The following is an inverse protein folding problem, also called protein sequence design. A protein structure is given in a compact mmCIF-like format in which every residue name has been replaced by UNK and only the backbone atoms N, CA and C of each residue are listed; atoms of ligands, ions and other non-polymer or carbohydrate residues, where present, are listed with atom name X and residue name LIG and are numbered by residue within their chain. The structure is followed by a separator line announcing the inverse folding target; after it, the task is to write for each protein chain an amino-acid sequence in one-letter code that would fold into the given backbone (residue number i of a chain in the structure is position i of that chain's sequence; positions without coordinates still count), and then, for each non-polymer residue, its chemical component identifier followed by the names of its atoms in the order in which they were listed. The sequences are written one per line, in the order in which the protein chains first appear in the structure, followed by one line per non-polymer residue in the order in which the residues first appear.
data_IF_268174913100
#
_entry.id   IF_268174913100
#
_cell.length_a   1.000
_cell.length_b   1.000
_cell.length_c   1.000
_cell.angle_alpha   90.00
_cell.angle_beta   90.00
_cell.angle_gamma   90.00
#
_symmetry.space_group_name_H-M   'P 1'
#
loop_
_entity.id
_entity.type
_entity.pdbx_description
1 polymer ?
#
# COMPACT_ATOMS: atom_id res chain seq x y z
N UNK A 1 16.26 -16.75 13.29
CA UNK A 1 16.56 -16.29 15.06
C UNK A 1 17.73 -15.41 15.13
N UNK A 2 17.22 -14.10 14.45
CA UNK A 2 18.11 -12.73 14.53
C UNK A 2 17.52 -11.62 14.82
N UNK A 3 16.69 -11.63 16.05
CA UNK A 3 16.31 -10.33 16.66
C UNK A 3 15.78 -10.29 18.01
N UNK A 4 17.24 -10.73 18.91
CA UNK A 4 17.42 -10.47 20.21
C UNK A 4 18.31 -9.33 20.64
N UNK A 5 18.16 -8.24 21.43
CA UNK A 5 19.21 -7.26 21.85
C UNK A 5 18.61 -5.69 20.89
N UNK A 6 18.40 -5.09 21.58
CA UNK A 6 17.64 -3.56 22.17
C UNK A 6 17.42 -2.71 22.27
N UNK A 7 16.94 -2.66 23.88
CA UNK A 7 15.92 -1.89 23.91
C UNK A 7 16.52 -0.38 24.31
N UNK A 8 16.89 0.58 23.56
CA UNK A 8 17.76 1.90 23.70
C UNK A 8 16.07 2.87 23.46
N UNK A 9 16.46 3.73 24.22
CA UNK A 9 15.74 4.90 24.44
C UNK A 9 16.08 5.38 22.99
N UNK A 10 15.36 5.71 21.73
CA UNK A 10 15.50 6.88 21.10
C UNK A 10 16.54 8.13 21.16
N UNK A 11 17.63 8.75 21.18
CA UNK A 11 18.73 9.68 21.33
C UNK A 11 18.36 10.08 19.79
N UNK A 12 17.65 10.80 18.80
CA UNK A 12 17.83 10.96 17.38
C UNK A 12 19.11 12.15 17.46
N UNK A 13 20.45 11.78 17.73
CA UNK A 13 21.32 12.37 17.24
C UNK A 13 22.34 11.92 15.84
N UNK A 14 21.95 12.60 14.41
CA UNK A 14 22.81 12.30 13.47
C UNK A 14 21.64 12.77 11.93
N UNK A 15 22.41 13.23 11.09
CA UNK A 15 21.65 13.97 9.85
C UNK A 15 20.98 12.38 8.98
N UNK A 16 21.25 11.63 9.63
CA UNK A 16 20.28 10.43 8.65
C UNK A 16 18.65 9.93 9.12
N UNK A 17 18.01 9.79 8.32
CA UNK A 17 16.63 8.65 9.26
C UNK A 17 16.69 7.87 9.69
N UNK A 18 15.77 7.43 10.37
CA UNK A 18 16.13 5.98 11.23
C UNK A 18 14.97 5.04 10.34
N UNK A 19 14.40 5.72 9.91
CA UNK A 19 13.48 4.78 8.85
C UNK A 19 13.55 5.38 7.24
N UNK A 20 13.93 4.20 6.75
CA UNK A 20 14.28 3.51 5.75
C UNK A 20 13.40 2.23 5.02
N UNK A 21 13.04 2.73 3.57
CA UNK A 21 12.03 1.95 2.78
C UNK A 21 12.31 2.01 1.48
N UNK A 22 12.59 0.95 0.78
CA UNK A 22 12.59 0.86 -0.06
C UNK A 22 10.96 0.82 -1.56
N UNK A 23 10.70 1.94 -1.96
CA UNK A 23 9.35 1.83 -2.64
C UNK A 23 9.56 1.39 -3.73
N UNK A 24 10.28 1.02 -4.36
CA UNK A 24 10.31 0.36 -5.89
C UNK A 24 11.65 -0.49 -5.65
N UNK A 25 11.28 -1.83 -5.61
CA UNK A 25 12.50 -2.59 -5.76
C UNK A 25 12.43 -3.21 -6.95
N UNK A 26 14.10 -3.87 -6.78
CA UNK A 26 14.48 -4.71 -8.16
C UNK A 26 13.51 -5.95 -7.87
N UNK A 27 12.76 -6.33 -9.80
CA UNK A 27 12.34 -7.31 -9.65
C UNK A 27 13.13 -8.30 -9.84
N UNK A 28 12.28 -9.38 -8.56
CA UNK A 28 13.47 -10.91 -8.39
C UNK A 28 12.94 -11.58 -9.45
N UNK A 29 13.66 -12.71 -9.86
CA UNK A 29 13.10 -13.69 -10.77
C UNK A 29 12.28 -14.80 -10.11
N UNK A 30 11.11 -14.42 -10.41
CA UNK A 30 9.86 -15.49 -9.82
C UNK A 30 9.93 -17.24 -10.83
N UNK A 31 9.84 -18.15 -10.21
CA UNK A 31 9.75 -19.65 -10.66
C UNK A 31 8.46 -19.57 -11.54
N UNK A 32 8.71 -20.95 -12.41
CA UNK A 32 7.19 -21.26 -13.53
C UNK A 32 7.09 -22.51 -12.74
N UNK A 33 5.63 -22.42 -12.64
CA UNK A 33 5.11 -23.89 -11.84
C UNK A 33 4.04 -24.31 -12.98
N UNK A 34 4.18 -25.77 -13.36
CA UNK A 34 3.01 -26.41 -14.06
C UNK A 34 1.65 -26.77 -13.85
N UNK A 35 1.46 -26.52 -12.78
CA UNK A 35 0.57 -26.59 -11.93
C UNK A 35 0.15 -25.48 -10.84
N UNK A 36 -0.34 -24.68 -10.91
CA UNK A 36 -1.39 -23.65 -10.21
C UNK A 36 -1.11 -24.04 -8.60
N UNK A 37 -1.14 -25.13 -8.69
CA UNK A 37 -1.28 -26.09 -7.09
C UNK A 37 0.30 -26.16 -6.17
N UNK A 38 1.31 -25.85 -7.13
CA UNK A 38 3.00 -25.60 -6.51
C UNK A 38 3.02 -24.59 -6.25
N UNK A 39 2.16 -23.46 -6.68
CA UNK A 39 2.85 -21.58 -6.37
C UNK A 39 2.48 -21.67 -4.98
N UNK A 40 4.13 -21.06 -4.03
CA UNK A 40 4.28 -20.88 -3.05
C UNK A 40 5.89 -20.12 -3.34
N UNK A 41 5.17 -18.90 -3.15
CA UNK A 41 6.48 -17.78 -3.30
C UNK A 41 6.51 -16.82 -2.30
N UNK A 42 7.05 -16.57 -2.32
CA UNK A 42 7.48 -15.12 -1.23
C UNK A 42 8.63 -14.19 -1.44
N UNK A 43 8.12 -12.43 -2.01
CA UNK A 43 9.36 -12.13 -2.38
C UNK A 43 9.07 -9.78 -1.75
N UNK A 44 9.91 -9.95 -1.84
CA UNK A 44 9.81 -8.13 -1.11
C UNK A 44 8.69 -7.47 -2.22
N UNK A 45 7.97 -6.53 -1.73
CA UNK A 45 7.26 -5.52 -1.79
C UNK A 45 7.84 -3.96 -1.43
N UNK A 46 7.84 -3.82 -0.27
CA UNK A 46 8.27 -2.43 0.26
C UNK A 46 9.57 -2.86 1.30
N UNK A 47 10.99 -3.62 1.11
CA UNK A 47 11.62 -4.08 1.68
C UNK A 47 11.64 -2.82 2.76
N UNK A 48 12.16 -2.80 3.94
CA UNK A 48 11.93 -4.20 4.53
C UNK A 48 10.82 -4.49 5.28
N UNK A 49 9.99 -3.92 4.90
CA UNK A 49 8.39 -3.96 6.02
C UNK A 49 7.55 -5.26 5.03
N UNK A 50 7.21 -4.80 3.83
CA UNK A 50 6.72 -5.48 3.17
C UNK A 50 6.60 -6.40 2.25
N UNK A 51 6.27 -7.68 1.92
CA UNK A 51 6.48 -8.55 1.14
C UNK A 51 5.11 -9.36 0.62
N UNK A 52 4.88 -10.26 -0.58
CA UNK A 52 3.92 -11.00 -1.36
C UNK A 52 4.66 -12.27 -1.16
N UNK A 53 3.28 -12.52 -0.56
CA UNK A 53 3.41 -14.06 -0.55
C UNK A 53 2.16 -14.66 -1.48
N UNK A 54 2.38 -15.64 -2.12
CA UNK A 54 1.69 -16.26 -3.22
C UNK A 54 1.50 -17.78 -3.19
N UNK A 55 0.36 -18.59 -2.65
CA UNK A 55 0.12 -19.75 -2.79
C UNK A 55 -1.42 -20.30 -3.21
N UNK A 56 -1.12 -21.61 -3.39
CA UNK A 56 -2.90 -22.25 -3.83
C UNK A 56 -3.68 -22.06 -2.36
N UNK A 57 -4.90 -21.89 -2.89
CA UNK A 57 -6.07 -22.16 -1.43
C UNK A 57 -6.40 -23.75 -1.55
N UNK A 58 -6.44 -24.74 -1.18
CA UNK A 58 -6.90 -25.48 -1.26
C UNK A 58 -8.46 -25.73 -0.85
N UNK A 59 -9.16 -24.74 -0.30
CA UNK A 59 -10.59 -24.88 -0.19
C UNK A 59 -11.00 -23.96 -1.02
N UNK A 60 -10.42 -22.99 -1.54
CA UNK A 60 -11.31 -22.08 -2.03
C UNK A 60 -10.78 -22.59 -4.09
N UNK A 61 -9.91 -23.36 -4.28
CA UNK A 61 -9.33 -23.69 -5.21
C UNK A 61 -8.97 -22.36 -6.27
N UNK A 62 -8.34 -21.97 -5.64
CA UNK A 62 -7.48 -20.36 -6.01
C UNK A 62 -6.66 -20.01 -5.44
N UNK A 63 -5.63 -19.54 -6.39
CA UNK A 63 -4.34 -18.52 -5.72
C UNK A 63 -4.47 -17.37 -4.67
N UNK A 64 -4.05 -17.46 -4.13
CA UNK A 64 -4.10 -16.50 -2.81
C UNK A 64 -2.83 -15.20 -2.23
N UNK A 65 -3.06 -14.03 -2.54
CA UNK A 65 -1.62 -13.39 -2.66
C UNK A 65 -2.05 -12.63 -1.10
N UNK A 66 -1.05 -12.90 -0.52
CA UNK A 66 -0.92 -12.40 0.95
C UNK A 66 -0.13 -11.33 0.93
N UNK A 67 -0.60 -10.18 1.52
CA UNK A 67 0.15 -8.75 1.76
C UNK A 67 1.05 -8.98 3.33
N UNK A 68 1.69 -9.58 3.48
CA UNK A 68 2.55 -9.90 4.97
C UNK A 68 3.39 -8.40 5.19
N UNK A 69 2.43 -7.67 6.45
CA UNK A 69 2.73 -6.29 6.45
C UNK A 69 3.34 -6.42 8.25
N UNK A 70 3.98 -5.33 8.61
CA UNK A 70 4.32 -5.41 10.09
C UNK A 70 3.13 -5.71 10.99
N UNK A 71 3.34 -6.78 12.11
CA UNK A 71 2.00 -6.90 12.81
C UNK A 71 2.11 -5.64 13.66
N UNK A 72 0.83 -4.87 14.18
CA UNK A 72 1.19 -3.88 15.13
C UNK A 72 0.42 -4.71 16.43
N UNK A 73 1.04 -4.01 17.61
CA UNK A 73 0.16 -4.62 19.22
C UNK A 73 -1.17 -3.31 18.96
N UNK A 74 -1.90 -4.09 19.85
CA UNK A 74 -2.96 -2.87 19.87
C UNK A 74 -2.71 -1.35 21.01
N UNK A 75 -1.20 -1.15 21.16
CA UNK A 75 -1.32 0.01 21.61
C UNK A 75 -0.42 0.25 20.68
N UNK A 76 0.54 -0.45 20.10
CA UNK A 76 1.02 0.71 18.47
C UNK A 76 -0.14 0.55 17.48
N UNK A 77 -1.31 0.61 17.44
CA UNK A 77 -2.46 0.96 16.72
C UNK A 77 -3.08 1.80 17.24
N UNK A 78 -3.03 2.05 18.73
CA UNK A 78 -3.73 3.49 19.67
C UNK A 78 -2.79 4.53 19.01
N UNK A 79 -1.14 4.03 19.07
CA UNK A 79 -0.58 5.61 18.78
C UNK A 79 -0.63 5.63 17.08
N UNK A 80 -0.74 4.58 16.61
CA UNK A 80 -0.89 5.49 14.89
C UNK A 80 -1.85 6.08 14.54
N UNK A 81 -3.24 5.80 15.74
CA UNK A 81 -4.31 6.37 15.22
C UNK A 81 -4.31 8.03 15.19
N UNK A 82 -2.91 8.04 16.61
CA UNK A 82 -3.58 9.34 17.56
C UNK A 82 -2.24 9.92 17.11
N UNK A 83 -1.51 9.58 16.17
CA UNK A 83 -0.32 10.11 14.94
C UNK A 83 -0.89 10.45 13.77
N UNK A 84 -1.53 9.48 13.28
CA UNK A 84 -2.31 9.60 12.24
C UNK A 84 -3.64 11.17 12.05
N UNK A 85 -3.86 11.22 12.82
CA UNK A 85 -5.23 12.92 13.29
C UNK A 85 -4.30 14.03 13.65
N UNK A 86 -3.25 13.74 14.44
CA UNK A 86 -1.95 14.96 14.85
C UNK A 86 -1.49 14.98 13.30
N UNK A 87 -1.09 13.96 12.00
CA UNK A 87 -0.35 14.60 11.28
C UNK A 87 -1.31 15.05 9.79
N UNK A 88 -2.63 14.61 9.85
CA UNK A 88 -3.96 15.48 9.46
C UNK A 88 -3.72 16.68 9.73
N UNK A 89 -3.60 17.46 10.78
CA UNK A 89 -3.65 18.77 11.24
C UNK A 89 -2.05 19.49 10.86
N UNK A 90 -1.52 18.99 11.14
CA UNK A 90 0.22 19.07 10.63
C UNK A 90 0.40 19.35 9.86
N UNK A 91 0.11 18.53 8.54
CA UNK A 91 0.83 18.28 7.42
C UNK A 91 -0.17 18.72 6.05
N UNK A 92 -0.60 19.15 5.42
CA UNK A 92 -1.41 19.67 4.04
C UNK A 92 -0.20 19.30 2.81
N UNK A 93 -0.46 17.96 2.76
CA UNK A 93 0.51 16.56 2.11
C UNK A 93 -0.18 17.25 0.56
N UNK A 94 -0.86 17.31 0.52
CA UNK A 94 -1.53 17.99 -0.97
C UNK A 94 0.06 18.55 -1.80
N UNK A 95 0.96 19.04 -0.57
CA UNK A 95 1.97 20.09 -1.24
C UNK A 95 3.40 19.45 -1.66
N UNK A 96 3.33 18.26 -1.21
CA UNK A 96 4.59 16.98 -1.05
C UNK A 96 4.26 16.42 -2.97
N UNK A 97 5.23 16.97 -3.40
CA UNK A 97 5.71 16.15 -4.84
C UNK A 97 6.56 15.17 -4.63
N UNK A 98 5.75 13.87 -5.01
CA UNK A 98 6.41 12.79 -4.94
C UNK A 98 8.32 12.68 -4.96
N UNK A 99 8.68 13.72 -5.58
CA UNK A 99 10.05 13.24 -6.54
C UNK A 99 11.27 13.85 -5.59
N UNK A 100 10.95 13.83 -4.56
CA UNK A 100 12.41 13.79 -3.21
C UNK A 100 12.10 12.89 -1.83
N UNK A 101 11.64 11.29 -2.23
CA UNK A 101 11.21 10.43 -1.40
C UNK A 101 12.20 10.69 -0.16
N UNK A 102 13.46 10.85 0.26
CA UNK A 102 14.53 10.86 1.41
C UNK A 102 13.62 12.40 2.26
N UNK A 103 13.26 13.31 1.40
CA UNK A 103 13.04 14.93 1.75
C UNK A 103 11.81 14.22 2.80
N UNK A 104 10.92 13.60 2.15
CA UNK A 104 9.52 13.19 2.40
C UNK A 104 9.13 12.70 3.89
N UNK A 105 10.22 11.68 3.46
CA UNK A 105 10.43 10.79 5.49
C UNK A 105 11.36 11.33 6.53
N UNK A 106 12.10 12.16 6.46
CA UNK A 106 12.40 13.43 6.94
C UNK A 106 11.77 14.30 7.73
N UNK A 107 11.13 14.59 6.28
CA UNK A 107 10.16 15.44 7.10
C UNK A 107 8.42 14.75 7.71
N UNK A 108 8.24 13.67 7.83
CA UNK A 108 7.11 12.71 8.65
C UNK A 108 8.01 12.66 9.94
N UNK A 109 9.32 11.98 9.46
CA UNK A 109 9.95 11.63 11.08
C UNK A 109 9.84 12.56 12.01
N UNK A 110 10.46 13.70 11.66
CA UNK A 110 10.63 15.40 12.24
C UNK A 110 8.95 15.52 12.91
N UNK A 111 8.33 15.96 11.98
CA UNK A 111 6.69 15.78 12.94
C UNK A 111 6.34 14.59 13.48
N UNK A 112 6.67 13.24 13.08
CA UNK A 112 6.42 12.50 14.87
C UNK A 112 7.00 12.76 15.23
N UNK A 113 8.54 12.59 15.68
CA UNK A 113 9.06 12.87 16.49
C UNK A 113 8.65 13.95 17.49
N UNK A 114 8.07 15.13 16.90
CA UNK A 114 7.46 16.39 17.71
C UNK A 114 6.36 15.49 18.37
N UNK A 115 5.11 15.23 17.71
CA UNK A 115 4.05 14.79 18.14
C UNK A 115 4.30 13.71 19.31
N UNK A 116 5.08 12.68 19.50
CA UNK A 116 5.89 11.40 20.24
C UNK A 116 6.06 12.95 21.04
N UNK A 117 6.82 13.85 21.31
CA UNK A 117 7.77 14.66 22.54
C UNK A 117 7.06 15.47 23.19
N UNK A 118 5.39 16.06 22.28
CA UNK A 118 4.72 16.78 23.17
C UNK A 118 3.53 15.86 24.08
N UNK A 119 3.59 14.65 23.51
CA UNK A 119 2.35 13.65 24.03
C UNK A 119 3.22 12.93 25.14
N UNK A 120 4.32 13.30 25.15
CA UNK A 120 5.31 12.35 25.99
C UNK A 120 5.33 11.12 26.20
N UNK A 121 4.68 10.25 24.67
CA UNK A 121 4.81 8.84 24.20
C UNK A 121 6.15 8.50 23.94
N UNK A 122 6.36 7.23 25.26
CA UNK A 122 7.75 6.94 24.61
C UNK A 122 7.57 5.18 23.85
N UNK A 123 7.99 5.16 22.95
CA UNK A 123 8.19 3.91 22.08
C UNK A 123 9.18 3.27 21.19
N UNK A 124 9.72 2.08 21.58
CA UNK A 124 10.14 1.06 21.39
C UNK A 124 10.77 1.43 19.38
N UNK A 125 12.02 1.57 19.22
CA UNK A 125 12.85 1.31 17.94
C UNK A 125 11.54 0.80 16.89
N UNK A 126 11.35 -0.72 17.72
CA UNK A 126 10.61 -1.82 16.68
C UNK A 126 9.30 -0.73 16.32
N UNK A 127 8.38 -0.49 17.37
CA UNK A 127 7.38 0.03 17.13
C UNK A 127 7.26 1.14 16.21
N UNK A 128 8.48 2.05 16.73
CA UNK A 128 8.55 3.66 15.99
C UNK A 128 8.99 2.96 14.37
N UNK A 129 9.69 2.11 14.03
CA UNK A 129 9.57 1.78 13.01
C UNK A 129 8.20 1.04 12.15
N UNK A 130 7.52 0.04 12.80
CA UNK A 130 6.09 -0.26 12.35
C UNK A 130 5.14 0.93 11.73
N UNK A 131 5.10 1.87 13.22
CA UNK A 131 3.92 3.21 12.81
C UNK A 131 4.58 3.77 11.88
N UNK A 132 6.22 4.09 11.38
CA UNK A 132 6.22 4.66 10.20
C UNK A 132 5.91 4.03 8.89
N UNK A 133 6.34 2.77 8.84
CA UNK A 133 6.06 2.15 7.88
C UNK A 133 4.63 2.36 7.72
N UNK A 134 3.78 2.49 8.40
CA UNK A 134 2.34 2.29 8.09
C UNK A 134 1.46 4.18 8.04
N UNK A 135 2.74 5.09 8.66
CA UNK A 135 2.35 6.68 8.09
C UNK A 135 2.75 6.57 6.99
N UNK A 136 4.21 6.05 6.39
CA UNK A 136 4.13 6.26 4.97
C UNK A 136 3.60 5.77 4.11
N UNK A 137 3.17 4.32 4.25
CA UNK A 137 1.89 4.01 3.37
C UNK A 137 0.39 4.64 3.17
N UNK A 138 0.12 5.19 4.36
CA UNK A 138 -1.24 5.79 4.64
C UNK A 138 -1.24 6.98 3.98
N UNK A 139 -0.42 7.66 4.56
CA UNK A 139 -0.11 9.30 3.89
C UNK A 139 0.61 9.29 2.40
N UNK A 140 1.93 8.67 2.57
CA UNK A 140 2.48 9.11 1.09
C UNK A 140 2.00 8.04 -0.35
N UNK A 141 1.91 6.87 -0.09
CA UNK A 141 1.32 5.79 -0.28
C UNK A 141 -0.18 5.38 -1.07
N UNK A 142 -0.66 4.44 -1.41
CA UNK A 142 -2.28 4.60 -1.50
C UNK A 142 -2.65 3.57 -0.33
N UNK A 143 -2.54 3.85 1.10
CA UNK A 143 -3.21 3.01 1.45
C UNK A 143 -2.87 1.55 1.73
N UNK A 144 -3.90 0.66 1.91
CA UNK A 144 -4.10 -0.79 2.07
C UNK A 144 -3.82 -1.45 0.54
N UNK A 145 -3.42 -0.89 -0.45
CA UNK A 145 -3.39 -1.16 -2.06
C UNK A 145 -1.56 -0.61 -2.52
N UNK A 146 -0.96 0.44 -1.55
CA UNK A 146 0.31 0.62 -2.20
C UNK A 146 1.02 -0.63 -2.21
N UNK A 147 1.26 -1.63 -1.42
CA UNK A 147 2.02 -2.75 -1.67
C UNK A 147 1.83 -3.32 -3.24
N UNK A 148 0.68 -3.59 -3.47
CA UNK A 148 0.22 -3.94 -4.94
C UNK A 148 0.71 -3.25 -5.89
N UNK A 149 0.87 -1.89 -5.78
CA UNK A 149 1.29 -0.49 -6.81
C UNK A 149 2.74 -0.47 -6.64
N UNK A 150 3.15 -1.03 -5.75
CA UNK A 150 5.14 -1.06 -5.68
C UNK A 150 5.36 -2.17 -6.20
N UNK A 151 4.65 -3.81 -6.85
CA UNK A 151 4.75 -4.94 -6.88
C UNK A 151 5.07 -4.62 -8.45
N UNK A 152 6.22 -5.06 -8.61
CA UNK A 152 6.38 -5.60 -10.39
C UNK A 152 5.72 -5.83 -11.29
N UNK A 153 4.97 -7.14 -10.77
CA UNK A 153 4.04 -8.11 -11.26
C UNK A 153 2.95 -7.89 -11.84
N UNK A 154 2.33 -6.71 -10.63
CA UNK A 154 0.58 -6.89 -10.99
C UNK A 154 0.70 -5.64 -12.33
N UNK A 155 -0.70 -5.85 -13.04
CA UNK A 155 -0.99 -5.72 -13.94
C UNK A 155 -2.43 -4.62 -13.25
N UNK A 156 -2.99 -4.95 -13.28
CA UNK A 156 -4.42 -4.84 -12.49
C UNK A 156 -4.36 -5.10 -11.51
N UNK A 157 -5.56 -3.77 -10.52
CA UNK A 157 -5.89 -4.08 -9.59
C UNK A 157 -7.29 -3.78 -9.23
N UNK A 158 -8.12 -4.71 -8.83
CA UNK A 158 -9.64 -4.25 -8.74
C UNK A 158 -10.37 -5.04 -7.23
N UNK A 159 -11.04 -3.90 -7.00
CA UNK A 159 -11.38 -3.68 -5.86
C UNK A 159 -13.54 -3.49 -6.38
N UNK A 160 -14.10 -4.78 -6.21
CA UNK A 160 -15.37 -4.76 -6.27
C UNK A 160 -16.52 -4.77 -5.40
N UNK A 161 -16.17 -3.39 -4.73
CA UNK A 161 -16.76 -3.06 -3.38
C UNK A 161 -16.47 -3.92 -1.98
N UNK A 162 -17.51 -3.41 -0.98
CA UNK A 162 -17.53 -3.76 -0.07
C UNK A 162 -17.32 -5.34 0.78
N UNK A 163 -16.89 -5.61 1.62
CA UNK A 163 -17.15 -7.01 1.81
C UNK A 163 -16.46 -7.89 0.75
N UNK A 164 -15.63 -7.61 -0.18
CA UNK A 164 -15.31 -8.47 -1.48
C UNK A 164 -14.00 -8.18 -1.52
N UNK A 165 -13.08 -9.80 -1.61
CA UNK A 165 -11.72 -9.35 -1.64
C UNK A 165 -10.91 -8.55 -2.99
N UNK A 166 -9.62 -7.65 -2.61
CA UNK A 166 -8.97 -7.31 -3.75
C UNK A 166 -8.75 -8.51 -4.87
N UNK A 167 -8.79 -8.59 -6.25
CA UNK A 167 -8.33 -9.32 -7.00
C UNK A 167 -7.51 -8.78 -7.60
N UNK A 168 -6.09 -9.12 -8.35
CA UNK A 168 -5.28 -8.50 -8.94
C UNK A 168 -4.80 -9.55 -10.25
N UNK A 169 -4.79 -8.75 -11.28
CA UNK A 169 -3.86 -9.88 -11.90
C UNK A 169 -2.35 -9.52 -12.27
N UNK A 170 -1.81 -10.89 -11.87
CA UNK A 170 -0.33 -10.99 -12.00
C UNK A 170 -0.02 -11.57 -12.87
N UNK A 171 1.48 -10.67 -13.18
CA UNK A 171 1.74 -11.40 -15.05
C UNK A 171 2.24 -13.26 -15.20
N UNK A 172 2.81 -13.42 -14.16
CA UNK A 172 3.18 -14.94 -14.26
C UNK A 172 1.46 -15.80 -13.72
N UNK A 173 1.06 -14.99 -12.92
CA UNK A 173 0.13 -16.42 -11.35
C UNK A 173 -0.94 -16.03 -12.21
N UNK A 174 -1.55 -14.78 -12.79
CA UNK A 174 -2.60 -14.48 -13.47
C UNK A 174 -3.53 -13.73 -12.62
N UNK A 175 -4.55 -14.44 -12.37
CA UNK A 175 -6.13 -13.84 -11.47
C UNK A 175 -5.26 -14.46 -9.96
N UNK A 176 -5.42 -13.42 -8.90
CA UNK A 176 -4.85 -13.80 -7.60
C UNK A 176 -6.29 -13.27 -6.81
N UNK A 177 -6.42 -14.00 -5.54
CA UNK A 177 -7.24 -13.07 -4.71
C UNK A 177 -6.45 -12.22 -3.78
N UNK A 178 -6.67 -11.72 -3.27
CA UNK A 178 -5.90 -11.09 -2.31
C UNK A 178 -6.07 -11.17 -0.86
N UNK A 179 -5.51 -11.09 0.62
CA UNK A 179 -6.20 -10.54 1.70
C UNK A 179 -6.58 -9.50 2.00
N UNK A 180 -6.63 -8.76 0.93
CA UNK A 180 -7.21 -7.34 1.68
C UNK A 180 -8.43 -7.17 1.50
N UNK A 181 -9.37 -6.52 2.26
CA UNK A 181 -11.18 -6.25 2.13
C UNK A 181 -11.31 -5.17 2.79
N UNK A 182 -12.13 -4.19 1.93
CA UNK A 182 -13.20 -3.06 2.50
C UNK A 182 -14.63 -3.49 3.12
N UNK A 183 -14.05 -3.90 4.43
CA UNK A 183 -15.56 -3.77 5.04
C UNK A 183 -16.03 -2.91 5.63
N UNK A 184 -15.51 -1.65 5.08
CA UNK A 184 -16.60 -0.46 5.48
C UNK A 184 -16.31 0.40 4.33
N UNK A 185 -17.75 0.43 4.03
CA UNK A 185 -18.36 1.58 2.73
C UNK A 185 -17.33 2.85 2.93
N UNK A 186 -16.94 3.71 4.46
CA UNK A 186 -16.34 4.48 4.61
C UNK A 186 -15.72 4.74 3.99
N UNK A 187 -14.85 4.18 4.27
CA UNK A 187 -13.10 3.70 3.98
C UNK A 187 -13.10 3.51 2.87
N UNK A 188 -13.74 2.84 2.04
CA UNK A 188 -13.31 2.82 0.93
C UNK A 188 -13.98 3.64 -0.29
N UNK A 189 -15.16 4.51 0.14
CA UNK A 189 -15.07 6.04 -0.18
C UNK A 189 -14.05 6.90 -0.02
N UNK A 190 -13.67 6.92 0.77
CA UNK A 190 -12.43 7.64 1.40
C UNK A 190 -10.89 7.45 0.26
N UNK A 191 -10.90 6.22 0.23
CA UNK A 191 -9.96 5.82 -1.12
C UNK A 191 -10.10 6.06 -2.03
N UNK A 192 -11.64 5.59 -2.87
CA UNK A 192 -11.92 6.19 -4.22
C UNK A 192 -11.67 8.31 -4.10
N UNK A 193 -11.87 8.57 -3.16
CA UNK A 193 -11.95 10.18 -2.83
C UNK A 193 -9.96 10.69 -3.13
N UNK A 194 -9.52 9.78 -2.54
CA UNK A 194 -7.98 9.70 -2.38
C UNK A 194 -7.57 9.18 -3.78
N UNK A 195 -8.20 8.50 -4.89
CA UNK A 195 -7.52 7.90 -5.75
C UNK A 195 -7.98 8.92 -6.80
N UNK A 196 -9.04 10.10 -6.90
CA UNK A 196 -9.51 11.10 -7.63
C UNK A 196 -8.83 12.34 -7.31
N UNK A 197 -8.14 12.40 -6.10
CA UNK A 197 -7.45 13.63 -5.92
C UNK A 197 -5.85 13.52 -6.60
N UNK A 198 -5.22 12.43 -6.23
CA UNK A 198 -4.18 11.90 -6.73
C UNK A 198 -4.24 11.60 -8.51
N UNK A 199 -5.47 12.01 -9.69
CA UNK A 199 -5.60 12.06 -10.95
C UNK A 199 -5.33 13.75 -10.69
N UNK A 200 -5.90 14.32 -9.60
CA UNK A 200 -6.58 15.88 -9.95
C UNK A 200 -7.70 16.43 -10.51
N UNK A 201 -8.50 15.19 -10.06
CA UNK A 201 -9.94 15.33 -10.38
C UNK A 201 -10.83 15.42 -9.16
N UNK A 202 -12.28 15.86 -8.99
CA UNK A 202 -13.17 15.66 -8.06
C UNK A 202 -14.21 14.28 -7.65
N UNK A 203 -14.53 13.30 -7.58
CA UNK A 203 -15.53 12.52 -7.20
C UNK A 203 -17.18 13.20 -6.46
N UNK A 204 -17.90 12.75 -6.55
CA UNK A 204 -18.84 12.81 -5.19
C UNK A 204 -20.55 12.00 -5.86
N UNK A 205 -21.59 12.19 -4.99
CA UNK A 205 -22.54 11.64 -5.25
C UNK A 205 -23.50 12.17 -7.09
N UNK A 206 -22.81 13.44 -6.99
CA UNK A 206 -23.44 14.09 -8.31
C UNK A 206 -22.95 13.82 -9.66
N UNK A 207 -21.59 13.85 -9.30
CA UNK A 207 -20.59 12.57 -10.10
C UNK A 207 -19.69 11.56 -9.83
N UNK A 208 -20.77 10.56 -10.04
CA UNK A 208 -19.80 9.35 -9.15
C UNK A 208 -19.13 8.18 -10.23
N UNK A 209 -18.80 9.17 -11.58
CA UNK A 209 -17.64 8.19 -11.88
C UNK A 209 -16.44 8.59 -12.33
N UNK A 210 -15.48 8.26 -12.02
CA UNK A 210 -13.99 8.47 -11.92
C UNK A 210 -13.34 8.09 -13.06
N UNK A 211 -12.94 8.45 -14.51
CA UNK A 211 -11.78 7.66 -15.42
C UNK A 211 -10.80 8.83 -15.04
N UNK A 212 -9.59 8.38 -15.16
CA UNK A 212 -8.54 9.07 -14.47
C UNK A 212 -6.79 8.46 -14.93
N UNK A 213 -6.03 9.31 -14.83
CA UNK A 213 -4.77 8.55 -14.72
C UNK A 213 -3.95 8.78 -13.62
N UNK A 214 -3.02 7.98 -12.61
CA UNK A 214 -2.75 8.64 -11.66
C UNK A 214 -0.96 8.86 -12.05
N UNK A 215 -0.04 10.30 -11.30
CA UNK A 215 0.86 10.46 -11.46
C UNK A 215 2.30 9.66 -11.98
N UNK A 216 1.92 8.28 -12.12
CA UNK A 216 3.01 7.24 -12.34
C UNK A 216 2.33 6.68 -14.03
N UNK A 217 1.33 7.44 -14.25
CA UNK A 217 0.66 6.92 -15.51
C UNK A 217 -0.38 5.82 -15.58
N UNK A 218 -0.39 5.09 -14.27
CA UNK A 218 -1.69 3.65 -13.95
C UNK A 218 -2.98 4.76 -14.80
N UNK A 219 -4.09 4.15 -15.26
CA UNK A 219 -4.72 4.52 -15.90
C UNK A 219 -6.05 3.46 -14.34
N UNK A 220 -6.82 4.51 -14.34
CA UNK A 220 -7.59 4.40 -13.19
C UNK A 220 -9.40 4.70 -13.46
N UNK A 221 -10.29 3.39 -13.06
CA UNK A 221 -11.85 3.80 -13.29
C UNK A 221 -12.11 3.15 -11.87
N UNK A 222 -13.11 4.28 -11.51
CA UNK A 222 -13.70 4.15 -10.30
C UNK A 222 -15.26 4.53 -10.33
N UNK A 223 -16.12 3.97 -9.32
CA UNK A 223 -17.51 4.33 -8.91
C UNK A 223 -17.35 5.07 -7.03
N UNK A 224 -18.36 5.79 -7.18
CA UNK A 224 -18.34 6.55 -5.82
C UNK A 224 -19.98 5.85 -4.99
N UNK A 225 -20.64 6.12 -5.81
CA UNK A 225 -21.87 5.77 -5.37
C UNK A 225 -22.29 4.35 -4.96
N UNK A 226 -23.54 4.34 -4.38
CA UNK A 226 -24.06 2.86 -3.90
C UNK A 226 -25.37 2.73 -4.84
N UNK A 227 -25.73 3.93 -5.59
CA UNK A 227 -26.71 3.75 -6.74
C UNK A 227 -26.13 3.55 -8.18
N UNK A 228 -24.65 4.08 -8.08
CA UNK A 228 -24.02 2.98 -9.67
C UNK A 228 -23.54 2.08 -9.19
N UNK A 229 -23.41 1.25 -8.03
CA UNK A 229 -23.12 -0.39 -7.81
C UNK A 229 -23.58 -0.57 -6.13
N UNK A 230 -24.41 -1.93 -6.17
CA UNK A 230 -25.39 -2.72 -5.50
C UNK A 230 -24.41 -2.72 -4.11
N UNK A 231 -22.91 -3.04 -4.30
CA UNK A 231 -21.69 -3.28 -3.14
C UNK A 231 -20.99 -1.91 -2.82
N UNK A 232 -21.18 -0.58 -2.76
CA UNK A 232 -20.61 0.53 -2.92
C UNK A 232 -19.63 0.68 -3.60
N UNK A 233 -18.58 1.74 -3.64
CA UNK A 233 -17.95 1.96 -4.40
C UNK A 233 -16.65 0.83 -5.19
N UNK A 234 -16.49 1.09 -6.21
CA UNK A 234 -15.60 0.37 -6.67
C UNK A 234 -14.18 0.99 -7.35
N UNK A 235 -13.64 0.10 -7.78
CA UNK A 235 -12.14 1.03 -8.37
C UNK A 235 -11.64 -0.20 -8.99
N UNK A 236 -10.82 -0.11 -10.50
CA UNK A 236 -10.25 -0.92 -11.46
C UNK A 236 -8.85 0.07 -11.39
N UNK A 237 -7.66 -0.22 -11.32
CA UNK A 237 -6.30 0.23 -11.24
C UNK A 237 -5.86 -0.50 -12.59
N UNK A 238 -5.23 0.14 -13.79
CA UNK A 238 -4.33 -0.60 -14.73
C UNK A 238 -2.67 0.01 -14.46
N UNK A 239 -2.01 -0.57 -14.12
CA UNK A 239 -0.57 -0.52 -14.05
C UNK A 239 0.10 0.29 -14.95
N UNK A 240 0.92 1.47 -15.19
CA UNK A 240 1.72 1.56 -16.46
C UNK A 240 2.76 0.99 -16.46
N UNK A 241 3.15 -0.05 -17.24
CA UNK A 241 4.35 -0.59 -17.37
C UNK A 241 5.30 0.35 -17.84
N UNK A 242 6.53 0.59 -17.34
CA UNK A 242 7.57 1.23 -17.62
C UNK A 242 8.25 0.86 -18.88
N UNK A 243 8.39 -0.63 -18.71
CA UNK A 243 8.85 -1.43 -19.67
C UNK A 243 8.14 -2.01 -20.79
N UNK A 244 7.70 -1.94 -21.65
CA UNK A 244 6.85 -2.13 -22.78
C UNK A 244 7.46 -3.95 -23.42
N UNK A 245 6.57 -4.60 -23.65
CA UNK A 245 6.58 -5.73 -23.98
C UNK A 245 7.76 -6.06 -24.81
N UNK A 246 8.77 -6.53 -24.95
CA UNK A 246 9.06 -6.85 -26.55
C UNK A 246 8.13 -7.82 -27.33
N UNK A 247 8.67 -7.92 -28.69
CA UNK A 247 7.67 -8.66 -29.40
C UNK A 247 8.33 -10.02 -29.58
N UNK A 248 9.43 -10.13 -28.79
CA UNK A 248 9.64 -12.04 -28.63
C UNK A 248 8.95 -12.52 -27.07
N UNK A 249 8.70 -10.85 -26.01
CA UNK A 249 8.25 -11.56 -25.13
C UNK A 249 6.48 -12.03 -25.25
N UNK A 250 6.03 -11.46 -26.27
CA UNK A 250 4.46 -11.57 -27.09
C UNK A 250 4.01 -13.07 -28.05
N UNK A 251 5.02 -13.13 -28.25
CA UNK A 251 5.12 -14.51 -28.98
C UNK A 251 5.70 -15.86 -28.11
N UNK A 252 5.91 -15.60 -26.96
CA UNK A 252 6.44 -17.08 -25.74
C UNK A 252 5.37 -17.07 -24.89
#
# INVERSE_FOLDING_TARGET
MFWKKRAGVLKVSGNEPIFTIEARPRAVTLPEFKDAREVNVRYPLLPPYAYAHIFWDTENKELVYVVEEPILTDEDRKILSFLGDGIKELINISFISVKEGETVIRYLEKNINVLLSELGIKISTESYLKIMYYIYRDFVGMNEIEPFLADYYIEDVECNGVNSPIYLVHRKYRNVRTNVIFTSGSKLSNMVEKLAQKCGKYISYANPLLDGSLPDGSRINATFATDVSSKGPTFTIRKFTKVPWTPTQLIS
#
